data_IF_211255321317
#
_entry.id   IF_211255321317
#
_cell.length_a   1.000
_cell.length_b   1.000
_cell.length_c   1.000
_cell.angle_alpha   90.00
_cell.angle_beta   90.00
_cell.angle_gamma   90.00
#
_symmetry.space_group_name_H-M   'P 1'
#
loop_
_entity.id
_entity.type
_entity.pdbx_description
1 polymer ?
#
# COMPACT_ATOMS: atom_id res chain seq x y z
N UNK A 1 -23.35 4.26 -10.33
CA UNK A 1 -22.36 3.92 -9.23
C UNK A 1 -22.65 4.43 -8.03
N UNK A 2 -22.68 3.57 -7.14
CA UNK A 2 -22.79 3.79 -5.56
C UNK A 2 -21.37 4.45 -4.78
N UNK A 3 -21.45 5.34 -4.63
CA UNK A 3 -20.51 5.04 -3.92
C UNK A 3 -20.36 5.51 -2.08
N UNK A 4 -19.54 5.76 -1.16
CA UNK A 4 -19.47 4.90 0.49
C UNK A 4 -18.72 4.71 1.04
N UNK A 5 -18.35 4.19 2.17
CA UNK A 5 -17.05 3.30 2.93
C UNK A 5 -18.04 2.03 3.73
N UNK A 6 -17.21 1.16 3.07
CA UNK A 6 -17.44 0.15 3.83
C UNK A 6 -17.90 -0.14 5.17
N UNK A 7 -17.41 1.17 6.19
CA UNK A 7 -17.51 1.32 7.98
C UNK A 7 -18.99 2.39 7.89
N UNK A 8 -19.15 2.68 6.97
CA UNK A 8 -20.88 3.45 7.23
C UNK A 8 -21.93 2.48 7.40
N UNK A 9 -22.22 2.64 8.42
CA UNK A 9 -23.45 1.72 8.53
C UNK A 9 -24.70 1.95 7.62
N UNK A 10 -25.18 2.96 7.07
CA UNK A 10 -26.03 3.05 6.45
C UNK A 10 -25.79 2.90 4.97
N UNK A 11 -24.79 2.78 4.58
CA UNK A 11 -24.23 2.53 3.13
C UNK A 11 -24.43 1.27 2.45
N UNK A 12 -25.12 0.60 1.89
CA UNK A 12 -25.45 -1.16 1.45
C UNK A 12 -26.22 -1.10 2.38
N UNK A 13 -26.97 -1.00 3.20
CA UNK A 13 -27.79 -1.33 4.56
C UNK A 13 -29.31 -1.83 3.49
N UNK A 14 -29.58 -1.86 2.68
CA UNK A 14 -30.93 -2.49 1.67
C UNK A 14 -30.63 -2.20 0.25
N UNK A 15 -29.74 -3.37 -0.02
CA UNK A 15 -29.69 -3.24 -2.13
C UNK A 15 -30.55 -4.35 -2.22
N UNK A 16 -31.24 -4.74 -1.84
CA UNK A 16 -32.40 -5.58 -2.41
C UNK A 16 -33.40 -6.24 -1.68
N UNK A 17 -34.13 -5.41 -1.03
CA UNK A 17 -35.19 -5.35 0.18
C UNK A 17 -34.65 -5.64 1.85
N UNK A 18 -35.04 -5.07 2.57
CA UNK A 18 -34.77 -5.06 4.51
C UNK A 18 -34.68 -6.79 4.56
N UNK A 19 -33.48 -7.09 4.98
CA UNK A 19 -33.33 -8.75 5.55
C UNK A 19 -32.63 -8.18 7.00
N UNK A 20 -32.42 -9.10 7.72
CA UNK A 20 -31.30 -9.36 8.96
C UNK A 20 -30.24 -8.61 9.07
N UNK A 21 -29.57 -8.79 7.72
CA UNK A 21 -28.17 -8.30 7.58
C UNK A 21 -27.76 -6.62 7.50
N UNK A 22 -29.38 -5.89 7.12
CA UNK A 22 -29.48 -4.34 7.20
C UNK A 22 -29.38 -3.78 8.53
N UNK A 23 -28.95 -4.59 9.39
CA UNK A 23 -29.16 -4.16 10.87
C UNK A 23 -27.77 -4.30 11.81
N UNK A 24 -27.01 -5.57 10.98
CA UNK A 24 -25.44 -5.86 11.30
C UNK A 24 -25.19 -5.19 10.45
N UNK A 25 -23.57 -6.12 9.98
CA UNK A 25 -22.64 -6.03 8.73
C UNK A 25 -23.08 -6.10 7.65
N UNK A 26 -22.98 -5.32 6.58
CA UNK A 26 -23.54 -5.76 5.23
C UNK A 26 -22.38 -5.38 4.24
N UNK A 27 -21.71 -6.08 4.11
CA UNK A 27 -20.02 -5.88 3.44
C UNK A 27 -20.14 -6.75 2.23
N UNK A 28 -21.60 -7.44 1.62
CA UNK A 28 -21.52 -7.74 0.29
C UNK A 28 -21.67 -7.14 -0.80
N UNK A 29 -20.24 -7.70 -1.42
CA UNK A 29 -19.96 -7.17 -2.72
C UNK A 29 -21.22 -6.78 -3.67
N UNK A 30 -21.00 -5.66 -4.31
CA UNK A 30 -22.10 -5.27 -5.49
C UNK A 30 -21.49 -4.80 -6.69
N UNK A 31 -22.22 -5.53 -7.61
CA UNK A 31 -21.38 -4.75 -9.40
C UNK A 31 -22.01 -3.38 -9.45
N UNK A 32 -22.56 -2.10 -8.42
CA UNK A 32 -23.19 -1.07 -8.67
C UNK A 32 -22.16 -0.60 -7.49
N UNK A 33 -21.45 -1.01 -6.51
CA UNK A 33 -20.61 -0.08 -5.25
C UNK A 33 -19.19 -0.16 -5.28
N UNK A 34 -18.90 0.47 -4.70
CA UNK A 34 -17.58 1.22 -4.33
C UNK A 34 -17.48 0.50 -3.29
N UNK A 35 -16.57 -0.93 -3.01
CA UNK A 35 -17.21 -1.53 -1.72
C UNK A 35 -15.92 -1.53 -0.79
N UNK A 36 -14.88 -1.46 -1.29
CA UNK A 36 -13.51 -1.53 -0.02
C UNK A 36 -12.95 0.18 0.01
N UNK A 37 -13.45 1.24 0.35
CA UNK A 37 -12.99 2.22 1.42
C UNK A 37 -13.34 2.29 2.54
N UNK A 38 -12.17 2.45 3.08
CA UNK A 38 -12.16 2.51 4.57
C UNK A 38 -11.80 3.90 5.17
N UNK A 39 -12.90 4.61 6.02
CA UNK A 39 -12.46 5.97 6.75
C UNK A 39 -11.55 5.29 8.41
N UNK A 40 -10.45 6.09 8.41
CA UNK A 40 -9.63 5.53 9.47
C UNK A 40 -9.95 6.49 10.43
N UNK A 41 -10.92 6.02 11.10
CA UNK A 41 -11.02 7.66 12.34
C UNK A 41 -10.90 6.74 13.42
N UNK A 42 -11.16 7.69 14.81
CA UNK A 42 -10.67 6.82 16.09
C UNK A 42 -11.98 6.01 16.69
N UNK A 43 -13.45 6.14 15.84
CA UNK A 43 -14.14 5.30 16.18
C UNK A 43 -13.64 4.18 15.50
N UNK A 44 -13.30 3.63 14.30
CA UNK A 44 -12.74 2.42 13.77
C UNK A 44 -11.60 1.94 14.74
N UNK A 45 -11.28 2.81 14.92
CA UNK A 45 -9.74 2.23 16.14
C UNK A 45 -10.34 1.93 17.13
N UNK A 46 -11.60 2.32 17.87
CA UNK A 46 -12.23 2.02 18.91
C UNK A 46 -12.99 0.26 18.90
N UNK A 47 -13.28 -0.07 17.53
CA UNK A 47 -14.12 -1.11 17.64
C UNK A 47 -12.71 -2.38 17.12
N UNK A 48 -11.60 -1.79 16.62
CA UNK A 48 -11.33 -3.04 16.32
C UNK A 48 -10.14 -3.43 18.03
N UNK A 49 -10.39 -2.83 18.71
CA UNK A 49 -9.63 -2.62 20.35
C UNK A 49 -10.77 -3.61 20.91
N UNK A 50 -12.21 -3.78 20.52
CA UNK A 50 -12.71 -4.22 21.36
C UNK A 50 -13.59 -3.21 22.42
N UNK A 51 -12.97 -2.21 22.03
CA UNK A 51 -13.33 -1.44 23.83
C UNK A 51 -14.78 -0.60 23.50
N UNK A 52 -15.66 -0.37 24.61
CA UNK A 52 -17.00 0.43 24.43
C UNK A 52 -16.65 1.85 24.03
N UNK A 53 -17.26 2.16 22.86
CA UNK A 53 -17.28 3.73 22.43
C UNK A 53 -16.86 4.34 23.66
N UNK A 54 -17.95 4.61 24.87
CA UNK A 54 -18.08 5.85 25.91
C UNK A 54 -16.36 5.37 26.36
N UNK A 55 -15.77 4.82 26.31
CA UNK A 55 -14.43 4.97 27.34
C UNK A 55 -13.35 5.34 26.13
N UNK A 56 -13.53 5.10 24.73
CA UNK A 56 -12.91 5.65 23.54
C UNK A 56 -13.07 7.25 23.20
N UNK A 57 -13.84 7.46 23.38
CA UNK A 57 -14.86 9.21 23.16
C UNK A 57 -14.27 10.08 24.52
N UNK A 58 -14.51 9.29 25.75
CA UNK A 58 -13.63 10.39 26.63
C UNK A 58 -12.32 10.40 26.82
N UNK A 59 -11.67 9.63 25.96
CA UNK A 59 -10.20 9.44 25.81
C UNK A 59 -9.55 10.68 24.87
N UNK A 60 -10.40 10.57 23.55
CA UNK A 60 -10.01 11.30 22.04
C UNK A 60 -10.95 12.53 22.30
N UNK A 61 -11.55 13.21 22.94
CA UNK A 61 -12.23 14.58 23.36
C UNK A 61 -13.12 14.35 21.92
N UNK A 62 -13.71 13.97 21.50
CA UNK A 62 -15.03 14.09 20.70
C UNK A 62 -16.41 14.10 21.62
N UNK A 63 -16.76 15.88 21.04
CA UNK A 63 -18.02 16.01 21.73
C UNK A 63 -19.38 15.39 21.33
N UNK A 64 -20.24 14.34 21.91
CA UNK A 64 -20.96 13.73 21.88
C UNK A 64 -22.46 14.29 21.66
N UNK A 65 -21.95 15.89 22.14
CA UNK A 65 -23.52 16.75 21.92
C UNK A 65 -23.72 17.57 20.82
N UNK A 66 -22.67 17.36 19.98
CA UNK A 66 -22.73 18.37 18.94
C UNK A 66 -22.98 17.75 17.71
N UNK A 67 -23.14 16.15 17.37
CA UNK A 67 -23.15 16.15 16.00
C UNK A 67 -24.17 15.19 16.05
N UNK A 68 -25.05 14.13 16.63
CA UNK A 68 -25.99 13.20 16.71
C UNK A 68 -27.19 13.43 16.94
N UNK A 69 -27.67 13.93 17.45
CA UNK A 69 -29.39 13.98 17.41
C UNK A 69 -30.33 14.58 16.83
N UNK A 70 -30.27 14.84 15.44
CA UNK A 70 -30.69 15.78 14.38
C UNK A 70 -31.83 14.39 13.94
N UNK A 71 -32.97 15.50 13.09
CA UNK A 71 -33.55 14.25 12.20
C UNK A 71 -33.80 13.30 11.59
N UNK A 72 -32.50 13.49 10.63
CA UNK A 72 -32.31 12.67 9.97
C UNK A 72 -32.13 10.71 10.52
N UNK A 73 -31.38 10.58 11.89
CA UNK A 73 -31.34 9.75 12.23
C UNK A 73 -33.35 8.93 12.38
N UNK A 74 -33.97 9.86 13.09
CA UNK A 74 -35.43 9.07 13.19
C UNK A 74 -36.13 9.28 12.07
N UNK A 75 -35.75 10.13 10.74
CA UNK A 75 -36.13 9.60 9.64
C UNK A 75 -36.09 8.73 8.70
N UNK A 76 -34.72 8.26 9.40
CA UNK A 76 -33.86 7.06 8.25
C UNK A 76 -34.63 5.82 9.11
N UNK A 77 -34.81 5.72 10.32
CA UNK A 77 -35.49 4.58 10.98
C UNK A 77 -37.12 4.37 10.94
N UNK A 78 -38.18 5.72 10.84
CA UNK A 78 -39.41 5.26 10.20
C UNK A 78 -38.69 5.14 8.24
N UNK A 79 -38.05 5.27 7.43
CA UNK A 79 -38.25 4.53 5.88
C UNK A 79 -38.07 2.91 6.39
N UNK A 80 -37.04 2.59 7.28
CA UNK A 80 -37.01 1.42 7.72
C UNK A 80 -37.91 0.82 7.90
N UNK A 81 -38.97 1.39 8.46
CA UNK A 81 -40.24 0.91 9.06
C UNK A 81 -40.46 0.45 10.66
N UNK A 82 -38.87 1.10 11.27
CA UNK A 82 -38.62 0.78 12.52
C UNK A 82 -39.09 2.09 13.57
N UNK A 83 -39.92 1.71 14.47
CA UNK A 83 -40.72 2.61 15.26
C UNK A 83 -39.00 3.03 16.27
N UNK A 84 -38.85 4.56 16.33
CA UNK A 84 -37.77 5.36 16.99
C UNK A 84 -37.86 5.10 18.98
N UNK A 85 -39.12 5.08 19.26
CA UNK A 85 -39.65 5.24 20.07
C UNK A 85 -39.32 3.84 21.30
N UNK A 86 -39.65 2.48 20.07
CA UNK A 86 -39.42 1.11 21.07
C UNK A 86 -38.05 1.05 20.48
N UNK A 87 -37.18 1.03 19.56
CA UNK A 87 -35.96 0.95 19.52
C UNK A 87 -35.07 1.35 20.82
N UNK A 88 -35.78 2.49 21.54
CA UNK A 88 -34.92 3.54 22.26
C UNK A 88 -35.28 2.52 23.72
N UNK A 89 -36.29 1.65 24.07
CA UNK A 89 -36.51 0.55 24.99
C UNK A 89 -35.57 -0.39 24.84
N UNK A 90 -35.60 -1.26 23.52
CA UNK A 90 -34.88 -2.28 23.54
C UNK A 90 -33.23 -2.15 23.46
N UNK A 91 -32.72 -1.15 23.03
CA UNK A 91 -31.44 -0.71 22.81
C UNK A 91 -30.42 -0.80 23.76
N UNK A 92 -31.17 -0.17 25.08
CA UNK A 92 -30.84 -0.20 26.55
C UNK A 92 -29.93 -1.54 26.70
N UNK A 93 -30.57 -2.54 26.44
CA UNK A 93 -30.47 -3.98 26.72
C UNK A 93 -29.39 -5.04 26.48
N UNK A 94 -29.58 -3.90 24.56
CA UNK A 94 -28.40 -4.43 23.98
C UNK A 94 -27.23 -4.71 23.78
N UNK A 95 -26.72 -3.56 23.86
CA UNK A 95 -25.49 -2.19 24.27
C UNK A 95 -24.44 -2.63 24.62
N UNK A 96 -25.21 -3.53 26.09
CA UNK A 96 -23.59 -4.57 26.69
C UNK A 96 -23.01 -5.56 26.04
N UNK A 97 -23.40 -6.17 25.42
CA UNK A 97 -23.34 -7.46 24.36
C UNK A 97 -22.60 -7.57 23.15
N UNK A 98 -22.84 -6.54 22.34
CA UNK A 98 -21.72 -6.85 20.87
C UNK A 98 -21.20 -5.50 20.73
N UNK A 99 -19.82 -5.28 19.99
CA UNK A 99 -19.24 -4.90 19.07
C UNK A 99 -20.05 -4.95 17.41
N UNK A 100 -21.24 -4.42 17.42
CA UNK A 100 -22.00 -4.15 16.35
C UNK A 100 -21.54 -2.66 15.45
N UNK A 101 -20.73 -3.11 14.45
CA UNK A 101 -20.51 -1.88 13.18
C UNK A 101 -22.10 -1.59 12.59
N UNK A 102 -23.41 -2.08 13.20
CA UNK A 102 -24.52 -1.89 12.03
C UNK A 102 -25.05 -0.37 12.33
N UNK A 103 -26.22 -0.44 11.64
CA UNK A 103 -26.97 0.66 11.82
C UNK A 103 -27.72 0.64 13.03
N UNK A 104 -28.10 0.24 13.90
CA UNK A 104 -28.66 0.22 15.51
C UNK A 104 -27.39 0.78 16.36
N UNK A 105 -26.03 0.43 16.27
CA UNK A 105 -25.20 1.79 16.85
C UNK A 105 -25.00 2.93 16.50
N UNK A 106 -25.81 3.69 17.21
CA UNK A 106 -25.24 4.67 17.04
C UNK A 106 -23.90 5.94 16.43
N UNK A 107 -23.20 4.90 17.31
CA UNK A 107 -21.60 5.31 17.17
C UNK A 107 -20.76 5.25 15.98
N UNK A 108 -21.19 3.92 15.40
CA UNK A 108 -20.90 3.75 13.82
C UNK A 108 -21.32 5.19 13.23
N UNK A 109 -22.08 5.69 13.14
CA UNK A 109 -22.95 6.76 12.51
C UNK A 109 -21.47 7.80 12.12
N UNK A 110 -20.91 8.39 12.96
CA UNK A 110 -19.54 8.94 13.07
C UNK A 110 -18.86 8.34 11.29
N UNK A 111 -19.17 7.02 10.89
CA UNK A 111 -18.62 6.75 9.54
C UNK A 111 -19.47 7.52 8.54
N UNK A 112 -20.68 8.18 8.82
CA UNK A 112 -22.07 8.82 7.57
C UNK A 112 -21.79 10.16 7.78
N UNK A 113 -20.88 10.81 8.58
CA UNK A 113 -20.43 12.37 8.41
C UNK A 113 -20.08 12.41 7.14
N UNK A 114 -20.93 13.23 6.35
CA UNK A 114 -21.02 14.20 4.66
C UNK A 114 -19.20 14.66 5.10
N UNK A 115 -19.13 15.84 6.12
CA UNK A 115 -17.56 16.35 5.25
C UNK A 115 -16.86 15.13 5.50
N UNK A 116 -16.61 14.36 6.33
CA UNK A 116 -15.58 12.90 6.87
C UNK A 116 -15.56 12.39 5.05
N UNK A 117 -16.48 12.07 4.90
CA UNK A 117 -16.76 11.06 3.37
C UNK A 117 -16.49 12.28 2.38
N UNK A 118 -16.67 13.23 2.05
CA UNK A 118 -16.46 14.63 1.20
C UNK A 118 -14.41 14.17 1.13
N UNK A 119 -14.03 14.83 2.13
CA UNK A 119 -12.85 14.41 2.56
C UNK A 119 -11.93 13.32 1.99
N UNK A 120 -12.66 12.27 2.44
CA UNK A 120 -11.66 10.79 2.03
C UNK A 120 -11.60 10.57 0.71
N UNK A 121 -12.88 10.97 -0.14
CA UNK A 121 -13.22 10.73 -1.52
C UNK A 121 -12.19 11.73 -2.14
N UNK A 122 -12.14 12.88 -2.11
CA UNK A 122 -11.25 13.48 -2.23
C UNK A 122 -9.61 13.79 -2.22
N UNK A 123 -9.44 13.02 -0.79
CA UNK A 123 -7.73 12.53 -1.17
C UNK A 123 -7.89 11.39 -1.79
N UNK A 124 -8.62 10.16 -2.01
CA UNK A 124 -8.45 9.22 -3.07
C UNK A 124 -8.01 9.94 -4.54
N UNK A 125 -8.99 10.63 -5.05
CA UNK A 125 -9.19 11.48 -6.16
C UNK A 125 -7.93 12.29 -6.33
N UNK A 126 -7.01 12.59 -5.18
CA UNK A 126 -6.10 13.47 -5.35
C UNK A 126 -4.74 12.27 -5.33
N UNK A 127 -4.71 11.24 -4.83
CA UNK A 127 -3.58 10.78 -4.80
C UNK A 127 -2.61 10.78 -5.79
N UNK A 128 -1.47 10.13 -5.46
CA UNK A 128 -0.72 9.94 -7.00
C UNK A 128 -0.82 8.37 -7.05
N UNK A 129 -1.39 7.53 -6.64
CA UNK A 129 -1.88 6.26 -6.80
C UNK A 129 -3.26 5.96 -7.57
N UNK A 130 -3.89 6.94 -7.45
CA UNK A 130 -5.30 7.07 -8.26
C UNK A 130 -5.39 6.47 -9.64
N UNK A 131 -4.65 6.36 -10.08
CA UNK A 131 -4.47 6.21 -11.46
C UNK A 131 -4.29 4.06 -11.62
N UNK A 132 -3.68 3.68 -10.59
CA UNK A 132 -3.31 2.29 -10.39
C UNK A 132 -4.97 1.86 -9.12
N UNK A 133 -6.04 2.72 -8.72
CA UNK A 133 -7.04 2.27 -8.37
C UNK A 133 -8.26 1.51 -9.55
N UNK A 134 -9.04 0.87 -9.14
CA UNK A 134 -10.58 0.18 -9.81
C UNK A 134 -11.58 -0.28 -8.52
N UNK A 135 -12.38 0.07 -9.06
CA UNK A 135 -13.49 0.03 -8.38
C UNK A 135 -13.52 -0.63 -7.25
N UNK A 136 -13.17 -1.80 -6.69
CA UNK A 136 -13.03 -2.84 -5.58
C UNK A 136 -11.89 -2.62 -4.83
N UNK A 137 -10.60 -1.63 -5.38
CA UNK A 137 -9.44 -1.38 -4.85
C UNK A 137 -9.88 -0.85 -3.52
N UNK A 138 -9.08 -1.78 -2.50
CA UNK A 138 -9.52 -1.99 -0.56
C UNK A 138 -7.89 0.03 -0.26
N UNK A 139 -8.60 0.62 -0.19
CA UNK A 139 -8.42 2.24 -0.19
C UNK A 139 -8.88 2.74 1.63
N UNK A 140 -7.21 2.47 2.63
CA UNK A 140 -7.84 3.12 3.91
C UNK A 140 -7.36 4.57 3.81
N UNK A 141 -8.07 5.26 4.45
CA UNK A 141 -7.59 6.95 4.28
C UNK A 141 -8.09 7.65 5.79
N UNK A 142 -6.95 8.16 6.23
CA UNK A 142 -6.41 8.34 7.47
C UNK A 142 -7.08 9.77 7.99
N UNK A 143 -8.37 9.40 8.52
CA UNK A 143 -9.20 10.57 9.28
C UNK A 143 -8.85 11.24 10.95
N UNK A 144 -8.03 10.64 11.39
CA UNK A 144 -6.83 11.26 12.17
C UNK A 144 -6.61 12.29 12.88
N UNK A 145 -6.57 13.34 13.94
CA UNK A 145 -6.38 14.58 14.02
C UNK A 145 -5.72 14.34 15.95
N UNK A 146 -4.83 15.79 15.37
CA UNK A 146 -3.91 15.96 16.97
C UNK A 146 -3.20 14.64 17.32
N UNK A 147 -3.40 14.31 18.85
CA UNK A 147 -2.54 13.48 19.48
C UNK A 147 -2.89 11.57 18.46
N UNK A 148 -3.50 11.84 18.59
CA UNK A 148 -4.26 10.22 17.94
C UNK A 148 -3.43 10.20 16.42
N UNK A 149 -2.92 11.37 15.97
CA UNK A 149 -2.69 10.72 14.71
C UNK A 149 -1.13 10.40 14.72
N UNK A 150 -0.28 11.07 15.78
CA UNK A 150 1.05 10.71 15.97
C UNK A 150 1.12 10.01 16.77
N UNK A 151 0.46 9.32 17.25
CA UNK A 151 0.24 7.82 18.43
C UNK A 151 -0.28 6.93 17.42
N UNK A 152 -0.89 6.78 16.45
CA UNK A 152 -1.85 5.33 16.01
C UNK A 152 -1.21 5.38 14.22
N UNK A 153 -0.98 4.02 14.27
CA UNK A 153 -0.69 3.78 13.17
C UNK A 153 -2.10 3.61 12.33
N UNK A 154 -2.45 4.29 11.19
CA UNK A 154 -3.23 3.96 9.91
C UNK A 154 -2.74 2.87 9.69
N UNK A 155 -3.69 2.14 9.21
CA UNK A 155 -3.79 0.08 8.86
C UNK A 155 -4.62 -0.56 8.41
N UNK A 156 -4.77 -1.14 7.24
CA UNK A 156 -5.90 -2.34 6.88
C UNK A 156 -6.00 -3.05 8.36
N UNK A 157 -7.12 -2.69 9.41
CA UNK A 157 -7.08 -3.53 10.62
C UNK A 157 -8.22 -5.16 10.18
N UNK A 158 -8.31 -4.88 9.09
CA UNK A 158 -9.05 -6.49 8.45
C UNK A 158 -10.25 -6.74 9.63
N UNK A 159 -11.48 -5.79 9.87
CA UNK A 159 -12.27 -5.96 10.68
C UNK A 159 -12.83 -7.50 10.41
N UNK A 160 -13.45 -7.85 11.18
CA UNK A 160 -14.46 -9.10 10.80
C UNK A 160 -15.89 -8.70 9.93
N UNK A 161 -15.88 -9.94 9.27
CA UNK A 161 -16.68 -9.65 8.14
C UNK A 161 -16.80 -8.66 6.79
N UNK A 162 -15.37 -8.16 6.83
CA UNK A 162 -14.71 -7.74 5.39
C UNK A 162 -14.50 -8.45 4.06
N UNK A 163 -14.90 -8.07 2.86
CA UNK A 163 -14.53 -8.96 1.65
C UNK A 163 -13.54 -8.23 1.06
N UNK A 164 -12.42 -7.13 1.69
CA UNK A 164 -11.37 -6.82 1.19
C UNK A 164 -9.96 -8.17 0.62
N UNK A 165 -9.45 -7.37 -0.94
CA UNK A 165 -8.70 -8.55 -1.13
C UNK A 165 -7.64 -7.48 -1.89
N UNK A 166 -6.71 -8.41 -2.55
CA UNK A 166 -5.56 -7.66 -3.35
C UNK A 166 -4.78 -6.69 -2.99
N UNK A 167 -4.25 -5.54 -3.46
CA UNK A 167 -3.18 -4.79 -3.07
C UNK A 167 -3.83 -3.89 -1.77
N UNK A 168 -3.38 -2.88 -0.72
CA UNK A 168 -3.96 -1.90 -0.13
C UNK A 168 -3.44 -0.93 -0.12
N UNK A 169 -4.63 0.55 -0.96
CA UNK A 169 -4.10 1.68 -0.51
C UNK A 169 -4.17 2.33 0.91
N UNK A 170 -3.11 3.13 1.44
CA UNK A 170 -2.84 3.86 2.58
C UNK A 170 -2.52 4.53 2.33
N UNK A 171 -3.50 5.99 2.21
CA UNK A 171 -3.52 7.56 2.47
C UNK A 171 -3.03 7.93 3.72
N UNK A 172 -2.53 8.96 3.68
CA UNK A 172 -2.85 10.16 4.84
C UNK A 172 -3.03 11.20 5.01
N UNK A 173 -2.39 12.09 5.26
CA UNK A 173 -3.35 13.49 5.73
C UNK A 173 -1.76 14.81 5.21
N UNK A 174 -2.17 16.04 5.49
CA UNK A 174 -1.11 17.51 5.39
C UNK A 174 -0.91 17.43 6.27
N UNK A 175 -0.47 16.34 7.70
CA UNK A 175 0.20 16.67 8.83
C UNK A 175 0.65 15.22 9.22
N UNK A 176 1.51 15.11 9.93
CA UNK A 176 2.46 13.84 10.25
C UNK A 176 1.42 12.50 10.99
N UNK A 177 1.69 11.74 9.54
CA UNK A 177 0.96 10.37 10.09
C UNK A 177 1.97 9.38 10.37
N UNK A 178 1.12 8.13 10.82
CA UNK A 178 1.90 7.26 10.91
C UNK A 178 1.41 5.94 10.55
N UNK A 179 1.78 5.71 9.13
CA UNK A 179 1.36 4.69 8.05
C UNK A 179 1.53 3.41 8.09
N UNK A 180 0.79 2.25 8.17
CA UNK A 180 1.51 1.10 8.01
C UNK A 180 1.04 -0.22 7.15
N UNK A 181 1.59 -0.87 6.45
CA UNK A 181 1.72 -1.82 4.89
C UNK A 181 1.29 -3.05 6.16
N UNK A 182 0.24 -4.03 5.51
CA UNK A 182 0.60 -5.51 5.77
C UNK A 182 1.72 -6.22 5.32
N UNK A 183 1.46 -7.71 4.87
CA UNK A 183 2.28 -8.45 4.64
C UNK A 183 2.11 -9.01 3.22
N UNK A 184 1.02 -7.79 2.42
CA UNK A 184 1.04 -8.05 0.71
C UNK A 184 1.60 -7.04 0.32
N UNK A 185 0.80 -6.61 -0.98
CA UNK A 185 1.35 -5.45 -1.58
C UNK A 185 1.01 -4.34 -1.41
N UNK A 186 1.03 -3.45 -0.47
CA UNK A 186 1.04 -2.24 0.10
C UNK A 186 1.30 -0.69 -0.95
N UNK A 187 0.00 0.28 -0.85
CA UNK A 187 1.17 1.49 -1.74
C UNK A 187 0.43 2.61 -0.47
N UNK A 188 1.51 3.47 0.01
CA UNK A 188 1.72 4.13 0.90
C UNK A 188 1.70 5.62 0.98
N UNK A 189 0.68 6.35 0.62
CA UNK A 189 1.20 7.77 0.77
C UNK A 189 1.17 8.91 1.44
N UNK A 190 1.90 9.51 1.98
CA UNK A 190 2.37 10.63 3.32
C UNK A 190 1.37 11.53 3.08
N UNK A 191 1.78 12.47 2.15
CA UNK A 191 1.21 13.58 1.82
C UNK A 191 2.19 14.75 2.02
N UNK A 192 1.99 15.35 3.29
CA UNK A 192 2.68 16.55 3.81
C UNK A 192 2.90 16.10 5.32
N UNK A 193 3.64 17.13 5.98
CA UNK A 193 3.82 16.85 7.38
C UNK A 193 5.73 15.52 6.99
N UNK A 194 5.74 15.08 8.46
CA UNK A 194 6.69 14.43 8.88
C UNK A 194 6.38 12.85 9.05
N UNK A 195 5.88 11.87 7.90
CA UNK A 195 5.30 11.12 7.52
C UNK A 195 6.25 9.34 8.60
N UNK A 196 5.84 9.20 9.20
CA UNK A 196 6.66 7.63 9.57
C UNK A 196 5.95 6.48 9.08
N UNK A 197 6.51 5.36 8.48
CA UNK A 197 5.79 4.21 7.71
C UNK A 197 6.59 2.90 8.03
N UNK A 198 5.61 2.20 8.23
CA UNK A 198 6.03 0.56 8.50
C UNK A 198 5.43 -0.45 7.35
N UNK A 199 6.30 -0.98 6.91
CA UNK A 199 6.02 -2.07 5.95
C UNK A 199 5.94 -3.60 6.73
N UNK A 200 5.64 -4.57 6.14
CA UNK A 200 5.32 -5.67 6.93
C UNK A 200 5.87 -6.97 5.80
N UNK A 201 6.00 -6.63 4.62
CA UNK A 201 6.10 -7.71 3.36
C UNK A 201 5.66 -7.50 2.54
N UNK A 202 5.21 -8.07 1.12
CA UNK A 202 5.12 -8.61 0.47
C UNK A 202 5.63 -7.18 -1.20
N UNK A 203 5.13 -6.35 -1.84
CA UNK A 203 5.79 -5.57 -2.90
C UNK A 203 5.02 -4.49 -3.05
N UNK A 204 5.92 -3.53 -2.58
CA UNK A 204 5.33 -1.96 -1.59
C UNK A 204 6.03 -1.05 -2.38
N UNK A 205 5.12 0.17 -2.46
CA UNK A 205 5.54 1.90 -3.31
C UNK A 205 5.32 2.67 -2.08
N UNK A 206 6.27 3.41 -1.48
CA UNK A 206 5.78 4.14 0.28
C UNK A 206 5.93 5.29 -0.80
N UNK A 207 5.56 6.32 -1.00
CA UNK A 207 5.37 7.92 -1.48
C UNK A 207 5.66 9.20 0.03
N UNK A 208 6.65 9.22 0.70
CA UNK A 208 6.47 10.28 1.65
C UNK A 208 6.07 11.78 1.41
N UNK A 209 6.45 11.85 0.66
CA UNK A 209 5.46 13.24 -0.27
C UNK A 209 6.37 14.34 0.24
N UNK A 210 5.86 15.34 1.25
CA UNK A 210 6.36 16.91 1.65
C UNK A 210 6.67 16.69 3.21
N UNK A 211 8.01 16.52 3.51
CA UNK A 211 8.56 16.87 4.91
C UNK A 211 9.86 16.23 4.91
N UNK A 212 9.91 15.71 6.69
CA UNK A 212 10.78 14.65 6.50
C UNK A 212 10.73 13.54 7.40
N UNK A 213 10.13 12.23 6.62
CA UNK A 213 9.82 11.33 5.95
C UNK A 213 10.95 9.71 6.68
N UNK A 214 10.28 9.24 7.26
CA UNK A 214 10.93 8.00 7.23
C UNK A 214 10.25 6.90 7.53
N UNK A 215 10.84 5.57 7.34
CA UNK A 215 10.55 4.33 6.97
C UNK A 215 11.08 3.31 8.54
N UNK A 216 10.40 3.12 9.49
CA UNK A 216 10.53 1.29 10.16
C UNK A 216 10.78 0.45 9.79
N UNK A 217 11.92 0.13 9.64
CA UNK A 217 12.20 -1.36 9.20
C UNK A 217 11.93 -2.78 10.19
N UNK A 218 11.08 -3.92 9.92
CA UNK A 218 11.14 -4.38 10.44
C UNK A 218 12.40 -5.61 11.37
N UNK A 219 13.22 -5.01 10.76
CA UNK A 219 14.64 -5.72 11.41
C UNK A 219 15.89 -4.62 11.62
N UNK A 220 17.08 -5.35 12.10
CA UNK A 220 18.49 -3.99 11.70
C UNK A 220 18.78 -4.15 10.38
N UNK A 221 18.89 -2.96 9.80
CA UNK A 221 19.74 -2.31 8.65
C UNK A 221 20.55 -3.42 8.08
N UNK A 222 21.16 -4.59 8.46
CA UNK A 222 22.10 -5.60 8.56
C UNK A 222 21.16 -6.76 7.32
N UNK A 223 20.26 -6.66 7.35
CA UNK A 223 19.11 -7.53 7.23
C UNK A 223 18.08 -7.72 5.75
N UNK A 224 18.98 -6.20 4.92
CA UNK A 224 18.20 -5.00 3.99
C UNK A 224 19.42 -5.16 2.84
N UNK A 225 19.06 -5.40 1.73
CA UNK A 225 19.80 -4.76 0.74
C UNK A 225 19.00 -3.17 0.24
N UNK A 226 19.90 -2.22 0.69
CA UNK A 226 19.26 -0.82 0.34
C UNK A 226 20.07 -0.33 -1.28
N UNK A 227 19.21 0.15 -2.54
CA UNK A 227 19.88 0.68 -3.03
C UNK A 227 19.29 2.19 -3.60
N UNK A 228 19.95 3.10 -4.13
CA UNK A 228 19.48 4.29 -4.70
C UNK A 228 19.91 4.86 -5.85
N UNK A 229 19.12 5.19 -6.74
CA UNK A 229 19.25 5.80 -7.83
C UNK A 229 20.09 6.96 -8.08
N UNK A 230 19.55 7.35 -7.15
CA UNK A 230 19.52 9.10 -6.47
C UNK A 230 18.21 9.77 -6.42
N UNK A 231 17.46 9.35 -6.68
CA UNK A 231 15.81 9.90 -6.49
C UNK A 231 15.13 8.85 -5.39
N UNK A 232 15.41 7.41 -5.42
CA UNK A 232 14.16 6.38 -5.66
C UNK A 232 15.37 5.57 -4.45
N UNK A 233 14.62 5.06 -3.13
CA UNK A 233 15.33 3.80 -2.70
C UNK A 233 14.29 2.72 -2.82
N UNK A 234 15.47 1.48 -2.95
CA UNK A 234 14.58 -0.07 -3.57
C UNK A 234 15.15 -0.84 -1.86
N UNK A 235 14.46 -1.07 -1.42
CA UNK A 235 14.50 -1.67 0.04
C UNK A 235 14.14 -3.13 -0.33
N UNK A 236 15.28 -4.05 0.08
CA UNK A 236 14.95 -5.65 -0.25
C UNK A 236 15.08 -6.03 1.10
N UNK A 237 14.00 -6.67 2.00
CA UNK A 237 14.74 -7.55 2.99
C UNK A 237 15.06 -9.02 2.51
N UNK A 238 15.50 -9.77 3.75
CA UNK A 238 16.29 -10.96 3.46
C UNK A 238 15.05 -12.73 3.32
N UNK A 239 14.23 -12.06 3.51
CA UNK A 239 12.18 -12.63 2.90
C UNK A 239 12.01 -12.93 1.89
N UNK A 240 12.71 -11.66 0.72
CA UNK A 240 12.23 -11.14 -0.28
C UNK A 240 11.29 -10.18 -0.47
N UNK A 241 10.81 -9.56 0.65
CA UNK A 241 9.85 -8.30 0.55
C UNK A 241 10.51 -7.32 0.28
N UNK A 242 10.07 -6.51 -1.17
CA UNK A 242 10.45 -5.46 -1.86
C UNK A 242 10.28 -3.89 -1.78
N UNK A 243 10.40 -2.64 -1.69
CA UNK A 243 9.65 -1.61 -1.14
C UNK A 243 10.56 -0.60 -2.12
N UNK A 244 9.57 -0.26 -3.02
CA UNK A 244 9.84 1.53 -4.13
C UNK A 244 9.76 1.98 -2.95
N UNK A 245 10.95 3.34 -2.95
CA UNK A 245 9.99 4.60 -1.78
C UNK A 245 10.99 5.90 -2.35
N UNK A 246 10.10 6.90 -2.20
CA UNK A 246 10.24 8.40 -2.51
C UNK A 246 10.18 8.78 -1.57
N UNK A 247 11.35 9.92 -1.46
CA UNK A 247 10.90 11.03 -0.88
C UNK A 247 10.98 10.72 0.59
N UNK A 248 12.48 10.05 0.91
CA UNK A 248 12.04 8.95 2.52
C UNK A 248 13.58 9.66 3.07
N UNK A 249 13.98 10.57 4.01
CA UNK A 249 15.10 11.24 4.53
C UNK A 249 15.60 10.63 5.30
N UNK A 250 14.81 9.41 6.16
CA UNK A 250 15.01 8.69 7.42
C UNK A 250 15.14 6.63 7.31
N UNK A 251 15.97 6.05 7.51
CA UNK A 251 15.58 4.64 7.66
C UNK A 251 15.70 4.29 9.13
N UNK A 252 14.83 4.10 9.82
CA UNK A 252 15.15 3.23 11.43
C UNK A 252 14.98 2.09 11.37
N UNK A 253 15.80 1.46 12.30
CA UNK A 253 16.41 -0.15 12.30
C UNK A 253 15.45 -0.09 13.56
N UNK A 254 14.73 -2.05 13.49
CA UNK A 254 14.21 -2.51 14.24
C UNK A 254 15.21 -2.86 15.47
N UNK A 255 15.38 -2.54 16.92
CA UNK A 255 16.48 -3.65 17.61
C UNK A 255 15.20 -4.58 18.01
N UNK A 256 16.29 -5.78 17.95
CA UNK A 256 15.14 -6.97 18.61
C UNK A 256 16.43 -7.51 20.22
N UNK A 257 15.80 -6.73 21.24
CA UNK A 257 15.86 -6.98 22.57
C UNK A 257 16.38 -8.71 22.86
N UNK A 258 17.66 -8.87 22.89
CA UNK A 258 17.89 -10.54 23.43
C UNK A 258 17.56 -10.36 24.90
N UNK A 259 16.82 -11.28 25.22
CA UNK A 259 17.01 -11.59 26.88
C UNK A 259 16.93 -10.49 27.17
N UNK A 260 18.01 -10.88 28.72
CA UNK A 260 18.07 -9.75 29.94
C UNK A 260 19.12 -8.79 29.78
N UNK A 261 19.39 -8.69 28.35
CA UNK A 261 20.26 -7.41 27.69
C UNK A 261 19.71 -6.61 26.61
N UNK A 262 19.37 -5.17 27.41
CA UNK A 262 18.84 -4.16 26.26
C UNK A 262 19.82 -3.94 25.53
N UNK A 263 20.19 -4.43 24.36
CA UNK A 263 20.89 -3.65 23.32
C UNK A 263 20.38 -2.46 22.50
N UNK A 264 20.57 -1.23 22.62
CA UNK A 264 20.83 -0.38 21.67
C UNK A 264 18.90 0.10 21.73
N UNK A 265 18.90 1.35 21.64
CA UNK A 265 17.67 2.27 20.98
C UNK A 265 18.07 2.30 19.80
N UNK A 266 16.49 2.03 18.89
CA UNK A 266 16.17 2.29 17.48
C UNK A 266 17.27 3.42 16.52
N UNK A 267 18.38 2.76 16.24
CA UNK A 267 18.94 3.82 15.23
C UNK A 267 18.11 4.38 13.97
N UNK A 268 18.43 5.63 13.65
CA UNK A 268 17.96 6.08 12.78
C UNK A 268 18.86 6.86 11.74
N UNK A 269 19.15 5.83 10.64
CA UNK A 269 19.91 6.68 9.44
C UNK A 269 19.75 7.45 8.51
N UNK A 270 20.30 8.53 8.18
CA UNK A 270 19.68 9.58 7.47
C UNK A 270 19.87 9.32 5.98
N UNK A 271 18.97 9.26 4.82
CA UNK A 271 19.15 8.96 3.58
C UNK A 271 20.03 10.13 2.89
N UNK A 272 21.07 9.65 2.26
CA UNK A 272 22.02 10.92 1.50
C UNK A 272 22.37 10.29 0.47
N UNK A 273 23.05 10.98 -0.83
CA UNK A 273 23.96 10.52 -1.61
C UNK A 273 25.19 9.33 -1.21
N UNK A 274 25.76 9.43 -0.21
CA UNK A 274 26.56 8.67 0.04
C UNK A 274 26.46 7.28 0.27
N UNK A 275 25.16 7.35 0.66
CA UNK A 275 25.06 5.98 1.57
C UNK A 275 24.06 6.65 3.29
N UNK A 276 23.72 5.55 3.61
CA UNK A 276 23.09 5.70 5.14
C UNK A 276 23.97 5.83 6.12
N UNK A 277 23.50 7.46 6.42
CA UNK A 277 24.72 8.01 7.47
C UNK A 277 23.97 7.61 9.29
N UNK A 278 24.69 6.85 9.93
CA UNK A 278 24.47 7.24 10.84
C UNK A 278 24.77 8.56 12.10
N UNK A 279 23.98 8.72 12.79
CA UNK A 279 23.70 9.70 13.82
C UNK A 279 25.01 9.88 14.67
N UNK A 280 25.88 8.89 15.26
CA UNK A 280 26.67 9.08 15.90
C UNK A 280 28.32 8.91 14.90
N UNK A 281 28.24 9.33 13.33
CA UNK A 281 29.38 8.92 12.49
C UNK A 281 29.73 7.61 12.29
N UNK A 282 29.70 7.25 10.74
CA UNK A 282 29.70 6.36 9.89
C UNK A 282 28.71 6.48 8.73
N UNK A 283 28.56 5.80 7.45
CA UNK A 283 27.86 5.83 6.55
C UNK A 283 27.93 4.19 6.31
N UNK A 284 26.84 3.49 6.18
CA UNK A 284 26.50 2.30 5.62
C UNK A 284 26.51 2.66 4.29
N UNK A 285 27.20 1.32 3.26
CA UNK A 285 27.00 2.48 1.76
C UNK A 285 25.79 1.00 0.95
N UNK A 286 25.16 2.08 0.04
CA UNK A 286 24.14 1.32 -0.82
C UNK A 286 24.68 -0.30 -1.50
N UNK A 287 24.14 -0.86 -1.98
CA UNK A 287 24.05 -1.91 -2.75
C UNK A 287 24.99 -1.37 -3.99
N UNK A 288 26.02 -2.17 -4.05
CA UNK A 288 26.56 -1.46 -5.71
C UNK A 288 25.73 -1.34 -7.12
N UNK A 289 25.91 -0.77 -7.14
CA UNK A 289 25.02 0.30 -8.16
C UNK A 289 25.72 0.69 -9.60
N UNK A 290 25.36 0.71 -10.88
CA UNK A 290 25.61 1.52 -11.73
C UNK A 290 24.17 2.68 -12.41
N UNK A 291 24.52 3.61 -12.10
CA UNK A 291 23.47 4.64 -12.57
C UNK A 291 23.55 5.18 -13.96
N UNK A 292 22.73 5.49 -14.68
CA UNK A 292 22.67 6.01 -15.98
C UNK A 292 22.40 7.52 -15.13
N UNK A 293 21.73 8.04 -16.62
CA UNK A 293 21.38 9.29 -16.81
C UNK A 293 20.16 9.48 -17.46
N UNK A 294 19.13 11.13 -17.58
CA UNK A 294 18.05 10.56 -18.20
C UNK A 294 18.35 10.94 -19.63
N UNK A 295 19.71 10.48 -20.20
CA UNK A 295 19.89 10.46 -21.78
C UNK A 295 20.17 8.68 -21.86
N UNK A 296 19.89 8.42 -22.72
CA UNK A 296 20.19 6.59 -23.73
C UNK A 296 21.50 6.57 -23.14
N UNK A 297 21.61 5.70 -22.04
CA UNK A 297 22.67 4.90 -21.57
C UNK A 297 23.39 3.48 -22.35
N UNK A 298 24.71 2.93 -22.01
CA UNK A 298 24.99 1.88 -22.27
C UNK A 298 25.71 1.28 -20.55
N UNK A 299 25.16 0.64 -19.97
CA UNK A 299 25.54 0.21 -18.95
C UNK A 299 26.22 -1.24 -18.66
N UNK A 300 27.32 -1.84 -17.94
CA UNK A 300 27.38 -3.24 -17.93
C UNK A 300 27.52 -3.09 -16.50
N UNK A 301 27.40 -4.17 -15.92
CA UNK A 301 27.68 -4.97 -14.58
C UNK A 301 28.51 -5.83 -14.76
N UNK A 302 29.97 -5.81 -14.15
CA UNK A 302 30.78 -6.82 -14.23
C UNK A 302 31.09 -7.23 -13.23
N UNK A 303 30.19 -6.95 -12.30
CA UNK A 303 30.34 -7.47 -10.23
C UNK A 303 29.21 -8.41 -10.01
N UNK A 304 29.07 -9.34 -9.01
CA UNK A 304 27.59 -9.76 -8.65
C UNK A 304 27.06 -9.10 -8.05
N UNK A 305 26.12 -9.10 -7.90
CA UNK A 305 24.40 -8.60 -7.15
C UNK A 305 24.73 -6.98 -7.33
N UNK A 306 24.70 -6.48 -8.65
CA UNK A 306 24.75 -5.67 -9.28
C UNK A 306 23.43 -4.48 -9.14
N UNK A 307 22.75 -3.30 -9.33
CA UNK A 307 22.13 -2.44 -9.53
C UNK A 307 22.38 -1.93 -10.71
N UNK A 308 20.93 -2.49 -12.21
CA UNK A 308 21.64 -1.19 -13.08
C UNK A 308 20.32 -0.46 -13.18
N UNK A 309 20.80 0.97 -12.95
CA UNK A 309 19.50 1.96 -12.99
C UNK A 309 19.69 2.53 -14.67
N UNK A 310 18.74 2.45 -15.46
CA UNK A 310 18.87 3.48 -16.86
C UNK A 310 18.37 5.17 -16.40
N UNK A 311 17.15 4.94 -15.79
CA UNK A 311 16.42 6.24 -15.87
C UNK A 311 15.57 6.07 -16.63
N UNK A 312 15.60 7.64 -17.65
CA UNK A 312 14.82 7.87 -18.62
C UNK A 312 15.63 8.02 -19.79
N UNK A 313 14.76 7.46 -20.93
CA UNK A 313 15.79 7.09 -22.21
C UNK A 313 15.75 5.69 -22.51
N UNK A 314 16.37 5.68 -23.78
CA UNK A 314 16.58 4.09 -24.42
C UNK A 314 17.66 3.42 -23.72
N UNK A 315 17.69 2.63 -22.86
CA UNK A 315 19.12 2.64 -22.41
C UNK A 315 19.12 1.10 -23.04
N UNK A 316 20.79 0.86 -22.34
CA UNK A 316 21.05 -0.50 -22.93
C UNK A 316 21.85 -1.21 -21.80
N UNK A 317 21.42 -2.15 -20.79
CA UNK A 317 21.55 -2.63 -19.93
C UNK A 317 22.43 -4.03 -20.17
N UNK A 318 23.74 -4.42 -19.06
CA UNK A 318 23.82 -5.29 -20.05
C UNK A 318 23.84 -6.18 -18.21
N UNK A 319 24.47 -7.54 -18.46
CA UNK A 319 24.83 -8.06 -17.23
C UNK A 319 26.06 -9.18 -17.64
N UNK A 320 27.45 -8.94 -17.57
CA UNK A 320 28.45 -9.98 -18.14
C UNK A 320 28.99 -10.24 -17.07
N UNK A 321 29.08 -10.23 -15.59
CA UNK A 321 28.83 -11.18 -14.71
C UNK A 321 27.85 -11.96 -13.87
N UNK A 322 28.45 -13.02 -12.82
CA UNK A 322 27.21 -13.85 -12.44
C UNK A 322 26.15 -13.46 -11.72
N UNK A 323 25.17 -14.35 -11.33
CA UNK A 323 24.22 -14.20 -10.60
C UNK A 323 23.41 -12.73 -10.30
N UNK A 324 22.30 -12.62 -9.76
CA UNK A 324 20.96 -11.51 -8.95
C UNK A 324 21.45 -10.46 -9.35
N UNK A 325 21.88 -10.33 -10.73
CA UNK A 325 21.84 -8.57 -11.17
C UNK A 325 20.63 -8.43 -11.05
N UNK A 326 20.23 -7.00 -11.16
CA UNK A 326 18.82 -6.28 -11.12
C UNK A 326 18.99 -5.05 -11.89
N UNK A 327 17.90 -4.94 -12.99
CA UNK A 327 17.35 -4.35 -13.63
C UNK A 327 16.42 -3.25 -13.93
N UNK A 328 16.49 -2.15 -13.84
CA UNK A 328 15.61 -0.98 -13.60
C UNK A 328 16.00 -0.62 -14.93
N UNK A 329 15.11 -0.34 -16.05
CA UNK A 329 15.38 -0.03 -17.09
C UNK A 329 15.35 1.86 -16.41
N UNK A 330 13.71 1.82 -16.52
CA UNK A 330 13.32 3.25 -16.13
C UNK A 330 12.18 3.48 -17.17
N UNK A 331 11.61 4.75 -17.67
CA UNK A 331 11.28 5.31 -18.52
C UNK A 331 11.80 5.22 -20.14
N UNK A 332 11.22 4.79 -20.91
CA UNK A 332 11.82 4.96 -22.38
C UNK A 332 11.25 3.26 -22.50
N UNK A 333 12.31 2.69 -23.76
CA UNK A 333 12.41 1.77 -24.60
C UNK A 333 13.93 0.89 -24.32
N UNK A 334 13.98 0.30 -23.30
CA UNK A 334 15.22 -0.52 -22.67
C UNK A 334 15.58 -2.05 -23.23
N UNK A 335 16.51 -2.14 -23.61
CA UNK A 335 17.18 -3.26 -24.25
C UNK A 335 17.90 -4.24 -22.72
N UNK A 336 17.55 -4.83 -21.88
CA UNK A 336 17.72 -5.49 -21.01
C UNK A 336 18.63 -6.87 -21.30
N UNK A 337 19.90 -7.31 -20.82
CA UNK A 337 20.36 -8.47 -21.46
C UNK A 337 21.07 -9.10 -20.19
N UNK A 338 20.40 -10.41 -20.45
CA UNK A 338 21.28 -11.42 -19.00
C UNK A 338 22.13 -12.16 -19.48
N UNK A 339 23.52 -12.24 -20.63
CA UNK A 339 24.01 -13.07 -21.02
C UNK A 339 24.63 -14.03 -19.84
N UNK A 340 24.65 -13.98 -18.69
CA UNK A 340 25.79 -14.98 -17.75
C UNK A 340 24.89 -14.58 -16.26
N UNK A 341 24.79 -16.00 -16.13
CA UNK A 341 23.86 -16.14 -14.52
C UNK A 341 22.59 -15.80 -14.61
N UNK A 342 22.22 -16.66 -13.63
CA UNK A 342 20.51 -16.57 -13.33
C UNK A 342 20.08 -16.34 -12.41
N UNK A 343 19.24 -15.83 -11.81
CA UNK A 343 18.76 -15.34 -10.83
C UNK A 343 18.46 -13.89 -10.62
N UNK A 344 18.56 -13.14 -12.10
CA UNK A 344 18.28 -11.99 -12.22
C UNK A 344 17.30 -11.55 -11.65
N UNK A 345 16.81 -10.01 -11.60
CA UNK A 345 15.84 -9.69 -11.39
C UNK A 345 15.65 -8.55 -12.24
N UNK A 346 14.00 -8.66 -12.79
CA UNK A 346 14.07 -7.63 -13.90
C UNK A 346 12.94 -6.76 -13.12
N UNK A 347 12.69 -5.19 -12.61
CA UNK A 347 12.05 -4.39 -11.76
C UNK A 347 11.09 -3.18 -12.91
N UNK A 348 9.97 -3.41 -13.28
CA UNK A 348 9.29 -2.51 -14.20
C UNK A 348 8.31 -1.55 -13.28
N UNK A 349 8.06 -0.57 -12.91
CA UNK A 349 7.21 0.63 -11.97
C UNK A 349 6.80 1.54 -13.33
N UNK A 350 5.54 1.65 -13.19
CA UNK A 350 4.88 2.93 -13.52
C UNK A 350 4.87 3.01 -14.99
N UNK A 351 5.03 3.82 -15.77
CA UNK A 351 5.17 3.70 -17.11
C UNK A 351 6.64 3.66 -18.04
N UNK A 352 6.78 2.29 -17.70
CA UNK A 352 8.28 1.68 -17.84
C UNK A 352 8.55 1.84 -19.75
N UNK A 353 8.08 2.09 -20.67
CA UNK A 353 8.00 2.11 -21.93
C UNK A 353 7.71 0.22 -22.33
N UNK A 354 8.44 -0.11 -23.71
CA UNK A 354 8.43 -0.66 -24.43
C UNK A 354 10.13 -1.84 -24.08
N UNK A 355 10.00 -2.64 -23.48
CA UNK A 355 11.62 -2.95 -23.08
C UNK A 355 11.20 -3.97 -23.82
N UNK A 356 13.13 -4.70 -24.16
CA UNK A 356 13.20 -6.23 -24.61
C UNK A 356 14.32 -6.81 -23.65
N UNK A 357 14.05 -8.19 -23.21
CA UNK A 357 15.06 -8.46 -22.57
C UNK A 357 15.21 -10.13 -23.84
N UNK A 358 16.49 -9.91 -23.13
CA UNK A 358 17.30 -11.12 -24.25
C UNK A 358 18.43 -11.86 -23.23
N UNK A 359 18.18 -13.33 -23.31
CA UNK A 359 18.66 -14.36 -22.49
C UNK A 359 17.71 -14.32 -21.31
N UNK A 360 16.44 -14.12 -20.78
CA UNK A 360 16.07 -14.41 -19.73
C UNK A 360 15.59 -16.00 -19.37
N UNK A 361 16.29 -16.07 -18.23
CA UNK A 361 16.21 -17.72 -17.74
C UNK A 361 15.15 -18.20 -17.00
N UNK A 362 14.62 -19.33 -17.09
CA UNK A 362 13.64 -19.94 -15.80
C UNK A 362 14.14 -19.67 -14.16
N UNK A 363 15.51 -19.03 -13.73
CA UNK A 363 15.68 -18.61 -12.33
C UNK A 363 15.39 -16.87 -12.68
N UNK A 364 15.39 -16.47 -13.69
CA UNK A 364 15.02 -14.81 -13.65
C UNK A 364 14.02 -14.52 -12.98
N UNK A 365 13.38 -13.27 -12.53
CA UNK A 365 12.70 -12.93 -12.07
C UNK A 365 11.87 -11.15 -12.79
N UNK A 366 10.43 -11.56 -13.01
CA UNK A 366 10.18 -10.27 -13.47
C UNK A 366 9.43 -9.91 -12.10
N UNK A 367 9.63 -8.23 -11.83
CA UNK A 367 8.44 -7.67 -10.73
C UNK A 367 7.89 -6.46 -11.57
N UNK A 368 6.88 -6.56 -11.76
CA UNK A 368 5.81 -5.75 -12.36
C UNK A 368 5.42 -5.23 -11.05
N UNK A 369 5.58 -3.58 -10.69
CA UNK A 369 4.97 -3.14 -9.39
C UNK A 369 4.33 -2.01 -9.83
N UNK A 370 3.20 -1.63 -9.14
CA UNK A 370 2.19 -0.39 -9.60
C UNK A 370 2.32 -0.23 -11.31
N UNK A 371 1.76 -0.87 -12.08
CA UNK A 371 1.81 -0.79 -13.19
C UNK A 371 0.40 -1.12 -13.83
N UNK A 372 0.16 -0.25 -14.86
CA UNK A 372 -1.51 -0.45 -15.42
C UNK A 372 -2.27 -1.38 -15.42
N UNK A 373 -3.75 -1.56 -14.69
CA UNK A 373 -4.13 -2.72 -14.96
C UNK A 373 -3.75 -4.00 -13.94
N UNK A 374 -2.71 -3.89 -12.90
CA UNK A 374 -1.83 -4.94 -12.13
C UNK A 374 -2.77 -4.96 -11.11
N UNK A 375 -3.28 -3.96 -10.42
CA UNK A 375 -4.22 -3.89 -9.33
C UNK A 375 -5.20 -5.17 -9.08
N UNK A 376 -5.77 -4.62 -10.18
CA UNK A 376 -7.54 -5.48 -11.12
C UNK A 376 -7.15 -6.89 -10.66
N UNK A 377 -5.91 -7.42 -11.22
CA UNK A 377 -5.78 -8.68 -11.72
C UNK A 377 -4.13 -8.86 -11.74
N UNK A 378 -3.93 -10.08 -10.28
CA UNK A 378 -2.48 -10.51 -10.36
C UNK A 378 -1.86 -11.80 -11.23
N UNK A 379 -2.53 -11.96 -11.82
CA UNK A 379 -1.88 -13.32 -12.85
C UNK A 379 -1.63 -12.80 -14.08
N UNK A 380 -0.12 -12.72 -14.21
CA UNK A 380 0.83 -12.60 -15.25
C UNK A 380 -0.03 -13.29 -16.58
N UNK A 381 -0.55 -14.38 -16.48
CA UNK A 381 -1.37 -15.04 -17.93
C UNK A 381 -2.57 -13.70 -18.26
N UNK A 382 -2.91 -13.30 -17.62
CA UNK A 382 -4.09 -12.00 -18.02
C UNK A 382 -3.39 -10.79 -19.60
N UNK A 383 -2.15 -10.48 -18.94
CA UNK A 383 -1.12 -9.60 -19.46
C UNK A 383 -0.36 -10.43 -20.39
N UNK A 384 -0.39 -11.54 -20.73
CA UNK A 384 0.47 -12.05 -21.74
C UNK A 384 0.43 -13.05 -22.92
N UNK A 385 1.03 -12.97 -23.95
CA UNK A 385 0.59 -13.72 -24.90
C UNK A 385 1.95 -13.99 -25.95
N UNK A 386 2.25 -14.97 -27.09
CA UNK A 386 2.98 -15.17 -27.57
C UNK A 386 2.92 -14.54 -28.74
N UNK A 387 3.67 -14.13 -29.52
CA UNK A 387 4.20 -13.40 -30.30
C UNK A 387 5.10 -13.92 -31.12
N UNK A 388 5.69 -14.37 -32.64
CA UNK A 388 6.55 -15.33 -33.31
C UNK A 388 7.69 -15.86 -32.14
N UNK A 389 7.40 -16.34 -31.56
CA UNK A 389 8.23 -17.27 -30.51
C UNK A 389 8.85 -16.68 -29.17
N UNK A 390 8.60 -15.50 -29.14
CA UNK A 390 8.68 -14.56 -27.91
C UNK A 390 7.34 -14.09 -26.63
N UNK A 391 7.79 -13.87 -25.16
CA UNK A 391 6.56 -13.75 -24.69
C UNK A 391 6.65 -12.36 -24.37
N UNK A 392 5.44 -12.10 -24.77
CA UNK A 392 5.23 -10.29 -24.43
C UNK A 392 4.06 -10.26 -23.42
N UNK A 393 4.73 -9.48 -22.32
CA UNK A 393 3.43 -8.96 -20.89
C UNK A 393 3.35 -7.65 -21.68
N UNK A 394 2.25 -7.44 -21.03
CA UNK A 394 1.45 -5.59 -21.79
C UNK A 394 0.79 -5.09 -20.46
N UNK A 395 0.80 -3.72 -20.15
CA UNK A 395 0.13 -2.70 -19.02
C UNK A 395 -0.17 -1.71 -19.26
N UNK A 396 -1.13 -1.67 -19.71
CA UNK A 396 -1.56 -0.56 -20.67
C UNK A 396 -1.03 0.29 -22.24
N UNK A 397 0.03 1.07 -22.07
CA UNK A 397 0.73 1.54 -23.47
C UNK A 397 2.21 1.10 -23.25
N UNK A 398 2.81 0.32 -21.84
CA UNK A 398 3.98 -0.56 -21.82
C UNK A 398 3.82 -1.80 -22.29
N UNK A 399 5.16 -2.42 -22.41
CA UNK A 399 4.86 -3.73 -22.70
C UNK A 399 6.32 -4.17 -22.56
N UNK A 400 6.72 -5.85 -22.41
CA UNK A 400 8.00 -6.40 -21.82
C UNK A 400 8.24 -7.60 -22.92
N UNK A 401 9.01 -7.71 -23.60
CA UNK A 401 8.88 -8.72 -24.74
C UNK A 401 10.44 -9.85 -23.84
N UNK A 402 9.95 -11.09 -23.89
CA UNK A 402 10.94 -11.28 -23.46
C UNK A 402 11.19 -12.75 -24.93
N UNK A 403 12.79 -12.40 -25.61
CA UNK A 403 13.30 -12.71 -26.72
C UNK A 403 13.10 -14.26 -26.36
N UNK A 404 12.90 -15.06 -27.19
CA UNK A 404 12.59 -16.77 -27.24
C UNK A 404 12.42 -17.31 -26.14
N UNK A 405 11.65 -16.99 -24.81
CA UNK A 405 10.94 -17.41 -24.10
C UNK A 405 9.06 -17.64 -24.31
N UNK A 406 9.19 -18.90 -24.31
CA UNK A 406 8.00 -19.56 -24.49
C UNK A 406 6.78 -19.43 -23.35
N UNK A 407 5.95 -19.19 -22.96
CA UNK A 407 4.63 -18.38 -21.77
C UNK A 407 4.69 -19.58 -21.12
N UNK A 408 4.48 -20.69 -21.60
CA UNK A 408 4.55 -22.17 -20.76
C UNK A 408 5.67 -22.10 -19.83
N UNK A 409 6.91 -21.78 -20.15
CA UNK A 409 8.11 -21.86 -19.41
C UNK A 409 7.57 -20.82 -18.40
N UNK A 410 7.42 -20.25 -18.73
CA UNK A 410 6.71 -19.20 -16.67
C UNK A 410 6.39 -19.24 -15.94
N UNK A 411 6.74 -18.74 -14.82
CA UNK A 411 5.82 -19.75 -13.37
C UNK A 411 5.11 -18.28 -13.01
N UNK A 412 4.37 -18.39 -11.74
CA UNK A 412 4.04 -17.26 -10.91
C UNK A 412 5.27 -17.37 -9.96
N UNK A 413 5.99 -17.53 -9.92
CA UNK A 413 7.18 -18.03 -9.08
C UNK A 413 8.17 -16.72 -9.74
N UNK A 414 8.25 -16.89 -10.94
CA UNK A 414 8.92 -15.83 -11.96
C UNK A 414 8.74 -14.51 -12.39
N UNK A 415 7.23 -14.37 -12.27
CA UNK A 415 6.87 -12.92 -12.27
C UNK A 415 5.51 -12.67 -11.44
N UNK A 416 6.35 -11.76 -11.08
CA UNK A 416 5.60 -11.17 -9.57
C UNK A 416 4.51 -9.83 -10.66
N UNK A 417 3.35 -9.83 -10.46
CA UNK A 417 2.21 -8.56 -10.50
C UNK A 417 2.02 -8.00 -9.23
N UNK A 418 2.21 -6.69 -8.73
CA UNK A 418 1.90 -5.77 -7.59
C UNK A 418 1.13 -4.99 -7.78
#
# INVERSE_FOLDING_TARGET
MNTGTENDPVYRSAPEGKTEKSLGIHDDSSASTVDNVIIFNPYYLSVANGTSLVDSIAKAGFDLNKTYLNSTFSDILIALGIDPKKLLAEFTAKLESSASRGLLDISAWAMHDPAENVATHQRILNSDFYGLTHRDSTAVVSNLTGNLRETTWVENLHLKGTTQSGPTFILGTDGNDKLRGGSETDYLEGGKGNDVFEDRGGYNIILGGQGYDSINLQGSLTQYNVANDGNTLYIRDSKGAFTIARDIEALTEKVTDYGWYKLNTPQTFNVTVNGLEHPNGGVVKYANSINGTADNNILMADLHNTWLFGKDGNDVLISIGKDNTKFVGGNGDDNLVSWVGGDSTFIFEGSFGNDIIHDFKASDKLNFIGVEGATENLDYRSFSKEVHNNTVLTFGDNSVTLVGVALDSLSSASVIIA
#
